data_IF_035173643841
#
_entry.id   IF_035173643841
#
_cell.length_a   1.000
_cell.length_b   1.000
_cell.length_c   1.000
_cell.angle_alpha   90.00
_cell.angle_beta   90.00
_cell.angle_gamma   90.00
#
_symmetry.space_group_name_H-M   'P 1'
#
loop_
_entity.id
_entity.type
_entity.pdbx_description
1 polymer ?
#
# COMPACT_ATOMS: atom_id res chain seq x y z
N UNK A 1 -26.03 -29.96 -0.97
CA UNK A 1 -26.00 -28.84 -1.74
C UNK A 1 -25.34 -27.89 -1.40
N UNK A 2 -26.00 -27.59 0.25
CA UNK A 2 -25.78 -26.58 1.28
C UNK A 2 -24.50 -26.58 0.97
N UNK A 3 -23.48 -27.14 1.42
CA UNK A 3 -22.26 -27.83 2.17
C UNK A 3 -21.23 -27.34 0.88
N UNK A 4 -21.49 -27.58 -0.53
CA UNK A 4 -20.27 -27.11 -1.66
C UNK A 4 -20.49 -26.12 -1.74
N UNK A 5 -21.24 -25.47 -2.09
CA UNK A 5 -21.68 -23.86 -1.70
C UNK A 5 -21.16 -23.37 -1.03
N UNK A 6 -20.89 -23.41 0.45
CA UNK A 6 -20.71 -22.78 1.21
C UNK A 6 -18.78 -23.00 1.79
N UNK A 7 -18.46 -24.08 1.46
CA UNK A 7 -17.13 -24.42 1.33
C UNK A 7 -16.45 -23.72 0.11
N UNK A 8 -17.21 -23.55 -0.96
CA UNK A 8 -16.24 -22.38 -2.36
C UNK A 8 -16.86 -21.01 -1.82
N UNK A 9 -17.75 -20.97 -1.29
CA UNK A 9 -17.40 -19.52 -0.40
C UNK A 9 -16.71 -19.22 0.30
N UNK A 10 -16.34 -19.90 1.50
CA UNK A 10 -15.07 -19.59 2.55
C UNK A 10 -13.75 -19.58 1.88
N UNK A 11 -13.20 -20.74 0.83
CA UNK A 11 -11.85 -20.71 -0.01
C UNK A 11 -11.89 -19.52 -0.70
N UNK A 12 -13.06 -18.76 -1.58
CA UNK A 12 -13.18 -17.33 -2.05
C UNK A 12 -12.83 -16.10 -1.23
N UNK A 13 -13.41 -16.31 -0.08
CA UNK A 13 -13.28 -15.56 0.85
C UNK A 13 -11.58 -15.25 1.30
N UNK A 14 -11.02 -16.20 1.57
CA UNK A 14 -9.91 -16.25 1.70
C UNK A 14 -8.47 -15.83 0.67
N UNK A 15 -9.26 -16.23 -0.69
CA UNK A 15 -8.39 -16.19 -1.62
C UNK A 15 -8.29 -14.21 -1.71
N UNK A 16 -9.36 -14.05 -1.32
CA UNK A 16 -9.46 -12.20 -1.42
C UNK A 16 -8.75 -11.96 -0.85
N UNK A 17 -8.70 -12.77 0.43
CA UNK A 17 -8.39 -12.00 1.73
C UNK A 17 -6.74 -11.66 1.85
N UNK A 18 -5.85 -12.56 0.85
CA UNK A 18 -4.48 -13.03 0.72
C UNK A 18 -4.30 -12.34 -0.29
N UNK A 19 -4.85 -11.91 -1.56
CA UNK A 19 -5.27 -11.26 -2.44
C UNK A 19 -4.68 -9.83 -2.10
N UNK A 20 -5.31 -9.30 -1.54
CA UNK A 20 -5.69 -7.83 -0.66
C UNK A 20 -4.28 -7.20 -0.07
N UNK A 21 -3.72 -8.64 0.55
CA UNK A 21 -2.46 -8.53 1.69
C UNK A 21 -1.19 -8.74 0.74
N UNK A 22 -1.50 -9.02 -0.38
CA UNK A 22 -0.08 -9.15 -1.48
C UNK A 22 -0.33 -8.07 -1.84
N UNK A 23 -1.42 -7.50 -2.18
CA UNK A 23 -1.52 -6.16 -2.85
C UNK A 23 -0.94 -4.91 -2.21
N UNK A 24 -1.39 -4.84 -1.14
CA UNK A 24 -0.76 -4.02 0.05
C UNK A 24 0.54 -4.72 0.21
N UNK A 25 1.46 -5.47 0.72
CA UNK A 25 2.74 -5.63 0.16
C UNK A 25 3.43 -4.91 -0.79
N UNK A 26 2.88 -5.42 -2.07
CA UNK A 26 3.70 -5.31 -3.43
C UNK A 26 3.59 -3.55 -3.17
N UNK A 27 2.92 -2.69 -2.78
CA UNK A 27 2.74 -1.62 -2.86
C UNK A 27 3.48 -0.82 -2.18
N UNK A 28 4.03 -1.37 -0.74
CA UNK A 28 4.97 -1.09 0.06
C UNK A 28 6.07 -1.00 -0.21
N UNK A 29 6.83 -2.40 -1.26
CA UNK A 29 7.93 -2.71 -1.56
C UNK A 29 8.12 -1.57 -3.28
N UNK A 30 6.92 -1.77 -3.97
CA UNK A 30 7.15 -0.45 -5.01
C UNK A 30 7.25 1.25 -4.56
N UNK A 31 6.87 1.66 -3.41
CA UNK A 31 7.01 2.44 -2.83
C UNK A 31 8.18 3.09 -2.66
N UNK A 32 8.81 2.06 -1.48
CA UNK A 32 10.21 1.96 -1.13
C UNK A 32 11.75 1.52 -1.94
N UNK A 33 11.18 1.11 -3.22
CA UNK A 33 12.17 0.83 -4.24
C UNK A 33 12.17 2.08 -4.79
N UNK A 34 11.12 2.38 -5.32
CA UNK A 34 10.92 4.04 -6.08
C UNK A 34 11.57 4.95 -5.49
N UNK A 35 11.57 5.47 -4.00
CA UNK A 35 11.92 6.39 -3.61
C UNK A 35 13.52 5.94 -3.10
N UNK A 36 14.12 4.76 -3.26
CA UNK A 36 15.48 4.81 -2.55
C UNK A 36 16.01 4.78 -3.93
N UNK A 37 15.86 4.46 -4.86
CA UNK A 37 16.26 4.74 -6.72
C UNK A 37 16.39 6.58 -6.42
N UNK A 38 15.21 6.99 -6.61
CA UNK A 38 15.16 8.61 -6.70
C UNK A 38 16.23 8.99 -5.94
N UNK A 39 16.16 9.28 -4.32
CA UNK A 39 17.24 9.32 -3.66
C UNK A 39 18.91 9.03 -3.93
N UNK A 40 18.88 8.08 -4.19
CA UNK A 40 20.27 7.76 -5.17
C UNK A 40 20.69 8.36 -6.05
N UNK A 41 19.99 8.78 -7.19
CA UNK A 41 20.00 9.89 -8.10
C UNK A 41 19.81 11.65 -7.28
N UNK A 42 19.06 11.96 -6.68
CA UNK A 42 19.31 12.76 -6.08
C UNK A 42 20.50 13.44 -5.36
N UNK A 43 20.82 12.41 -4.56
CA UNK A 43 21.85 12.57 -3.60
C UNK A 43 23.26 12.29 -4.12
N UNK A 44 23.30 11.76 -5.64
CA UNK A 44 24.05 11.50 -6.33
C UNK A 44 24.46 13.03 -7.10
N UNK A 45 23.17 13.78 -8.05
CA UNK A 45 23.74 14.86 -8.15
C UNK A 45 24.25 16.24 -7.33
N UNK A 46 23.76 16.50 -5.87
CA UNK A 46 23.86 17.03 -5.33
C UNK A 46 25.40 16.80 -4.43
N UNK A 47 26.33 15.88 -4.76
CA UNK A 47 27.61 15.19 -4.70
C UNK A 47 28.40 16.09 -5.56
N UNK A 48 28.19 15.86 -6.93
CA UNK A 48 28.98 16.08 -8.12
C UNK A 48 28.56 17.62 -8.83
N UNK A 49 27.67 18.30 -9.03
CA UNK A 49 27.08 19.71 -9.23
C UNK A 49 27.50 20.72 -8.32
N UNK A 50 27.58 22.13 -8.65
CA UNK A 50 27.57 23.42 -8.20
C UNK A 50 26.28 23.67 -8.40
N UNK A 51 25.79 23.92 -7.09
CA UNK A 51 23.79 24.14 -6.65
C UNK A 51 23.31 24.85 -6.89
N UNK A 52 22.09 24.19 -8.02
CA UNK A 52 21.38 24.93 -9.00
C UNK A 52 19.59 24.60 -8.46
N UNK A 53 18.98 25.68 -9.10
CA UNK A 53 17.73 25.20 -8.92
C UNK A 53 17.09 24.05 -8.87
N UNK A 54 17.23 23.33 -10.12
CA UNK A 54 16.69 22.21 -10.48
C UNK A 54 17.25 20.91 -9.26
N UNK A 55 18.23 20.80 -8.22
CA UNK A 55 18.94 20.23 -7.35
C UNK A 55 17.59 20.65 -6.46
N UNK A 56 17.32 22.00 -5.88
CA UNK A 56 16.41 22.71 -5.05
C UNK A 56 14.75 21.81 -5.75
N UNK A 57 14.57 21.76 -7.08
CA UNK A 57 13.14 21.24 -7.02
C UNK A 57 13.50 19.67 -6.85
N UNK A 58 14.43 19.01 -6.91
CA UNK A 58 14.58 17.64 -7.12
C UNK A 58 14.49 17.33 -5.79
N UNK A 59 14.97 18.10 -4.72
CA UNK A 59 15.04 17.84 -3.13
C UNK A 59 14.02 17.51 -2.47
N UNK A 60 13.17 18.73 -3.04
CA UNK A 60 11.78 19.01 -2.63
C UNK A 60 10.75 18.34 -3.00
N UNK A 61 11.20 17.75 -4.43
CA UNK A 61 10.01 16.59 -4.74
C UNK A 61 10.12 15.25 -4.23
N UNK A 62 11.96 14.70 -3.42
CA UNK A 62 12.25 13.70 -3.35
C UNK A 62 11.60 13.63 -1.71
N UNK A 63 11.43 14.70 -1.39
CA UNK A 63 10.63 14.93 0.15
C UNK A 63 9.79 14.15 0.19
N UNK A 64 8.91 15.36 -0.33
CA UNK A 64 7.12 14.77 -1.08
C UNK A 64 7.06 13.30 -1.15
N UNK A 65 7.26 12.77 -2.30
CA UNK A 65 7.89 11.83 -2.23
C UNK A 65 8.15 10.74 -1.01
N UNK A 66 8.96 10.78 -0.01
CA UNK A 66 9.17 9.95 0.77
C UNK A 66 7.95 10.21 1.87
N UNK A 67 7.36 11.30 2.06
CA UNK A 67 6.15 11.44 2.96
C UNK A 67 5.14 10.91 2.44
N UNK A 68 5.07 11.03 1.24
CA UNK A 68 4.06 9.68 0.65
C UNK A 68 4.07 8.47 0.95
N UNK A 69 5.64 8.42 0.89
CA UNK A 69 5.80 6.59 0.95
C UNK A 69 5.57 6.24 2.63
N UNK A 70 5.60 6.95 3.35
CA UNK A 70 5.58 6.91 5.27
C UNK A 70 3.95 7.13 4.70
N UNK A 71 3.24 7.56 4.47
CA UNK A 71 1.71 7.75 4.29
C UNK A 71 1.24 6.55 3.95
N UNK A 72 2.53 5.37 2.94
CA UNK A 72 1.60 4.37 2.73
C UNK A 72 1.51 3.11 2.88
N UNK A 73 3.10 3.38 3.80
CA UNK A 73 3.32 1.72 4.64
C UNK A 73 2.78 2.50 6.08
N UNK A 74 2.72 3.23 6.53
CA UNK A 74 1.89 3.67 7.97
C UNK A 74 0.04 3.61 7.51
N UNK A 75 -0.40 3.54 6.78
CA UNK A 75 -1.86 3.80 6.34
C UNK A 75 -2.12 2.43 5.80
N UNK A 76 -1.37 1.28 5.85
CA UNK A 76 -1.66 -0.10 5.94
C UNK A 76 -2.24 -0.48 7.35
N UNK A 77 -3.87 -0.38 7.10
CA UNK A 77 -4.84 -1.05 8.20
C UNK A 77 -5.68 -1.65 7.51
N UNK A 78 -5.16 -2.90 6.88
CA UNK A 78 -6.43 -3.78 6.04
C UNK A 78 -7.00 -4.30 7.77
N UNK A 79 -8.21 -4.29 7.75
CA UNK A 79 -8.94 -5.22 8.51
C UNK A 79 -8.92 -6.52 8.61
N UNK A 80 -8.57 -7.35 9.42
CA UNK A 80 -8.33 -8.93 9.52
C UNK A 80 -9.72 -9.11 10.08
N UNK A 81 -10.29 -9.86 9.61
CA UNK A 81 -11.36 -10.23 10.57
C UNK A 81 -10.65 -11.56 11.87
N UNK A 82 -11.03 -11.47 12.94
CA UNK A 82 -10.63 -12.33 13.47
C UNK A 82 -11.34 -13.03 14.28
N UNK A 83 -11.55 -14.46 13.56
CA UNK A 83 -12.63 -15.35 13.63
C UNK A 83 -12.26 -16.23 15.14
N UNK A 84 -11.16 -15.73 15.95
CA UNK A 84 -11.20 -15.90 17.11
C UNK A 84 -12.13 -15.80 18.40
N UNK A 85 -11.87 -14.40 18.47
CA UNK A 85 -12.99 -13.47 19.13
C UNK A 85 -14.17 -13.61 18.70
N UNK A 86 -14.69 -13.78 17.51
CA UNK A 86 -16.29 -13.92 17.37
C UNK A 86 -16.73 -15.25 17.63
N UNK A 87 -15.56 -16.16 17.66
CA UNK A 87 -15.79 -17.72 18.54
C UNK A 87 -15.74 -18.13 19.57
N UNK A 88 -15.13 -16.93 20.29
CA UNK A 88 -15.05 -17.46 21.87
C UNK A 88 -16.52 -16.71 22.54
N UNK A 89 -16.70 -15.43 21.64
CA UNK A 89 -17.78 -14.89 22.07
C UNK A 89 -19.63 -15.97 21.83
N UNK A 90 -19.35 -16.32 20.85
CA UNK A 90 -20.60 -16.94 20.39
C UNK A 90 -20.55 -18.46 20.94
N UNK A 91 -19.53 -19.30 21.22
CA UNK A 91 -19.48 -20.43 22.27
C UNK A 91 -19.91 -19.75 23.45
N UNK A 92 -19.34 -18.46 24.33
CA UNK A 92 -19.84 -17.82 25.27
C UNK A 92 -21.37 -17.87 25.56
N UNK A 93 -21.89 -17.12 24.66
CA UNK A 93 -23.98 -16.91 24.34
C UNK A 93 -24.42 -18.47 23.82
N UNK A 94 -23.94 -19.51 23.76
CA UNK A 94 -24.04 -20.84 23.21
C UNK A 94 -25.50 -20.40 22.03
N UNK A 95 -24.93 -19.24 21.11
CA UNK A 95 -25.55 -19.05 19.97
C UNK A 95 -25.12 -20.27 19.09
N UNK A 96 -26.59 -20.61 18.23
CA UNK A 96 -26.94 -21.62 17.36
C UNK A 96 -25.76 -21.26 16.51
N UNK A 97 -25.36 -22.42 16.00
CA UNK A 97 -24.26 -22.40 14.78
C UNK A 97 -24.15 -21.93 13.93
N UNK A 98 -25.57 -22.26 13.33
CA UNK A 98 -25.61 -21.67 11.57
C UNK A 98 -25.88 -20.14 11.40
N UNK A 99 -25.96 -19.72 12.95
CA UNK A 99 -26.14 -17.86 13.07
C UNK A 99 -24.85 -17.21 13.26
N UNK A 100 -23.81 -17.99 14.26
CA UNK A 100 -22.97 -17.59 14.09
C UNK A 100 -21.92 -17.53 12.54
N UNK A 101 -21.65 -18.48 11.75
CA UNK A 101 -21.34 -18.74 10.51
C UNK A 101 -21.98 -17.80 9.82
N UNK A 102 -23.31 -17.50 9.61
CA UNK A 102 -23.85 -16.11 8.90
C UNK A 102 -23.03 -14.85 9.64
N UNK A 103 -23.10 -14.94 10.66
CA UNK A 103 -22.69 -13.71 11.10
C UNK A 103 -21.38 -13.37 10.64
N UNK A 104 -20.30 -14.44 11.00
CA UNK A 104 -19.10 -14.29 10.30
C UNK A 104 -18.58 -14.08 9.42
N UNK A 105 -19.49 -14.55 8.44
CA UNK A 105 -19.51 -14.24 6.66
C UNK A 105 -19.93 -12.62 6.80
N UNK A 106 -21.00 -12.60 7.30
CA UNK A 106 -21.32 -10.80 6.99
C UNK A 106 -19.70 -9.90 7.77
N UNK A 107 -19.27 -10.00 8.54
CA UNK A 107 -18.40 -9.59 8.77
C UNK A 107 -17.02 -9.48 8.07
N UNK A 108 -16.71 -10.65 7.62
CA UNK A 108 -15.80 -11.07 6.41
C UNK A 108 -15.89 -10.78 5.26
N UNK A 109 -16.98 -10.25 4.51
CA UNK A 109 -17.77 -9.70 3.41
C UNK A 109 -17.09 -8.14 4.08
N UNK A 110 -18.18 -7.36 5.24
CA UNK A 110 -17.84 -6.28 4.92
C UNK A 110 -16.59 -5.47 5.28
N UNK A 111 -15.61 -6.39 6.07
CA UNK A 111 -13.61 -6.25 5.99
C UNK A 111 -13.27 -5.73 4.99
N UNK A 112 -13.82 -7.35 3.72
CA UNK A 112 -13.17 -6.96 2.11
C UNK A 112 -13.49 -6.06 1.22
N UNK A 113 -14.47 -5.26 2.04
CA UNK A 113 -15.23 -4.12 1.32
C UNK A 113 -14.51 -2.74 1.99
N UNK A 114 -14.38 -2.79 3.10
CA UNK A 114 -13.20 -1.76 3.61
C UNK A 114 -12.22 -2.01 2.99
N UNK A 115 -11.57 -2.99 3.17
CA UNK A 115 -10.07 -3.39 2.70
C UNK A 115 -10.02 -2.88 1.47
N UNK A 116 -11.59 -2.98 0.03
CA UNK A 116 -11.37 -2.80 -0.87
C UNK A 116 -10.93 -0.93 -1.12
N UNK A 117 -11.81 -0.21 -0.11
CA UNK A 117 -11.64 1.45 -0.61
C UNK A 117 -10.36 1.57 -0.01
N UNK A 118 -9.86 0.86 1.02
CA UNK A 118 -8.53 1.08 1.92
C UNK A 118 -7.22 0.96 0.91
N UNK A 119 -7.30 -0.09 -0.30
CA UNK A 119 -6.14 -0.61 -1.15
C UNK A 119 -6.49 0.32 -2.68
N UNK A 120 -7.59 0.69 -3.05
CA UNK A 120 -7.99 1.56 -3.47
C UNK A 120 -7.36 3.09 -3.48
N UNK A 121 -7.54 3.53 -1.83
CA UNK A 121 -6.84 5.11 -1.47
C UNK A 121 -5.15 4.58 -1.86
N UNK A 122 -4.96 3.33 -1.39
CA UNK A 122 -3.16 3.13 -1.77
C UNK A 122 -2.68 3.01 -2.90
N UNK A 123 -3.48 2.38 -3.76
CA UNK A 123 -3.38 3.03 -5.08
C UNK A 123 -2.96 3.67 -5.99
N UNK A 124 -4.17 4.87 -5.90
CA UNK A 124 -4.13 6.62 -5.49
C UNK A 124 -2.99 7.15 -5.43
N UNK A 125 -2.41 6.64 -3.55
CA UNK A 125 -1.58 7.30 -3.37
C UNK A 125 0.22 7.09 -3.81
N UNK A 126 0.28 5.83 -3.92
CA UNK A 126 1.66 4.77 -4.74
C UNK A 126 1.71 5.50 -6.42
N UNK A 127 0.44 5.57 -7.08
CA UNK A 127 0.75 6.39 -7.96
C UNK A 127 1.26 8.09 -7.86
N UNK A 128 0.72 8.50 -7.40
CA UNK A 128 1.22 9.87 -6.61
C UNK A 128 2.98 10.04 -6.30
N UNK A 129 3.24 8.94 -5.48
CA UNK A 129 4.37 8.84 -5.28
C UNK A 129 5.43 8.63 -5.99
N UNK A 130 4.92 7.75 -7.36
CA UNK A 130 5.95 7.35 -7.86
C UNK A 130 6.02 8.40 -9.11
N UNK A 131 5.10 8.92 -9.58
CA UNK A 131 4.97 10.29 -9.85
C UNK A 131 6.07 11.51 -9.68
N UNK A 132 6.08 11.69 -8.35
CA UNK A 132 6.79 12.85 -7.40
C UNK A 132 7.85 11.77 -7.54
N UNK A 133 8.60 10.93 -7.59
CA UNK A 133 9.53 10.10 -7.37
C UNK A 133 10.52 10.04 -9.08
N UNK A 134 9.53 10.08 -9.91
CA UNK A 134 9.79 10.07 -11.52
C UNK A 134 10.64 11.38 -11.30
N UNK A 135 9.49 12.06 -11.38
CA UNK A 135 10.18 14.07 -11.49
C UNK A 135 11.40 14.40 -11.20
N UNK A 136 11.08 13.86 -9.32
CA UNK A 136 12.61 14.00 -8.62
C UNK A 136 13.39 13.78 -9.33
N UNK A 137 13.75 12.13 -9.94
CA UNK A 137 15.13 11.54 -10.82
C UNK A 137 15.35 12.16 -12.00
N UNK A 138 14.32 12.51 -12.92
CA UNK A 138 14.45 13.66 -13.95
C UNK A 138 14.82 14.77 -13.66
N UNK A 139 14.48 15.76 -12.90
CA UNK A 139 15.57 17.17 -12.09
C UNK A 139 16.49 16.86 -11.77
N UNK A 140 17.11 15.38 -10.92
CA UNK A 140 18.03 15.21 -10.77
C UNK A 140 19.18 15.16 -12.45
N UNK A 141 18.54 14.28 -12.89
CA UNK A 141 19.38 13.94 -14.36
C UNK A 141 19.88 15.17 -15.35
N UNK A 142 18.49 15.95 -15.37
CA UNK A 142 18.81 17.58 -15.52
C UNK A 142 20.13 18.44 -15.16
N UNK A 143 19.82 18.55 -14.38
CA UNK A 143 20.83 19.23 -13.43
C UNK A 143 22.41 18.67 -13.69
N UNK A 144 22.85 17.56 -13.66
CA UNK A 144 23.66 17.01 -14.19
C UNK A 144 23.96 17.10 -15.51
N UNK A 145 23.15 16.93 -16.45
CA UNK A 145 23.54 17.66 -17.86
C UNK A 145 23.93 19.04 -17.63
N UNK A 146 23.37 19.44 -17.15
CA UNK A 146 23.89 20.95 -17.36
C UNK A 146 24.86 21.67 -16.98
N UNK A 147 25.53 20.73 -16.10
CA UNK A 147 27.38 21.35 -15.62
C UNK A 147 28.24 20.74 -16.87
N UNK A 148 27.83 19.92 -17.74
CA UNK A 148 28.77 19.22 -18.29
C UNK A 148 28.89 20.09 -19.65
N UNK A 149 27.62 21.23 -19.85
CA UNK A 149 27.57 21.84 -20.99
C UNK A 149 27.67 23.55 -20.67
N UNK A 150 28.07 23.98 -19.31
CA UNK A 150 28.37 25.31 -18.91
C UNK A 150 29.87 25.47 -18.25
#
# INVERSE_FOLDING_TARGET
MNDAISGWLDQNMERVAVRQRSQADTAKLVVTFSTAVSATLVGTSLQVDIPNWWDTAASFLLAISCLLAIAVIFGDRLREPDPRDELVRAYSEQRDELVVLAELRRSAVEAAKINDRILQKMSYLVNLQISFAAFAAIFSLVALTYIRWA
#
